data_IF_646035590814
#
_entry.id   IF_646035590814
#
_cell.length_a   1.000
_cell.length_b   1.000
_cell.length_c   1.000
_cell.angle_alpha   90.00
_cell.angle_beta   90.00
_cell.angle_gamma   90.00
#
_symmetry.space_group_name_H-M   'P 1'
#
loop_
_entity.id
_entity.type
_entity.pdbx_description
1 polymer ?
#
# COMPACT_ATOMS: atom_id res chain seq x y z
N UNK A 1 -31.50 -4.26 16.68
CA UNK A 1 -31.63 -6.41 16.00
C UNK A 1 -30.48 -5.82 14.78
N UNK A 2 -29.81 -6.76 15.09
CA UNK A 2 -28.49 -6.69 14.01
C UNK A 2 -28.59 -6.57 12.77
N UNK A 3 -29.58 -7.28 12.41
CA UNK A 3 -30.40 -6.95 10.83
C UNK A 3 -30.88 -5.51 10.34
N UNK A 4 -31.11 -4.69 11.45
CA UNK A 4 -32.00 -3.30 11.18
C UNK A 4 -30.35 -2.47 11.07
N UNK A 5 -28.75 -2.59 11.86
CA UNK A 5 -27.49 -2.37 11.65
C UNK A 5 -27.27 -2.55 10.34
N UNK A 6 -27.48 -3.68 10.31
CA UNK A 6 -26.55 -4.14 8.79
C UNK A 6 -27.50 -3.42 7.71
N UNK A 7 -28.49 -3.39 7.85
CA UNK A 7 -29.45 -2.61 6.65
C UNK A 7 -28.84 -0.85 6.39
N UNK A 8 -28.75 -0.50 7.39
CA UNK A 8 -28.55 1.16 7.87
C UNK A 8 -26.83 1.52 7.13
N UNK A 9 -26.30 0.42 7.05
CA UNK A 9 -24.42 0.50 6.82
C UNK A 9 -24.40 -0.20 5.38
N UNK A 10 -25.11 -0.65 4.85
CA UNK A 10 -25.39 -1.22 3.40
C UNK A 10 -26.13 -0.14 2.76
N UNK A 11 -27.31 0.67 3.13
CA UNK A 11 -28.09 1.67 2.49
C UNK A 11 -27.02 3.22 2.56
N UNK A 12 -26.19 3.01 3.51
CA UNK A 12 -25.00 4.37 3.60
C UNK A 12 -24.16 4.03 2.61
N UNK A 13 -23.37 2.87 2.65
CA UNK A 13 -21.91 2.72 1.70
C UNK A 13 -22.99 2.74 0.16
N UNK A 14 -23.71 2.41 0.03
CA UNK A 14 -24.10 2.16 -1.58
C UNK A 14 -24.97 4.05 -2.01
N UNK A 15 -25.22 4.58 -1.32
CA UNK A 15 -25.46 6.23 -1.23
C UNK A 15 -23.99 6.73 -1.55
N UNK A 16 -22.97 6.49 -1.21
CA UNK A 16 -21.60 7.32 -1.04
C UNK A 16 -21.59 6.39 -2.13
N UNK A 17 -21.51 5.53 -2.36
CA UNK A 17 -20.87 4.69 -3.74
C UNK A 17 -21.40 5.60 -4.77
N UNK A 18 -23.19 5.55 -4.93
CA UNK A 18 -23.46 6.29 -5.92
C UNK A 18 -23.23 7.44 -5.97
N UNK A 19 -22.96 8.68 -5.15
CA UNK A 19 -22.66 9.96 -5.20
C UNK A 19 -21.18 10.00 -5.74
N UNK A 20 -20.07 9.11 -5.67
CA UNK A 20 -19.10 9.02 -6.15
C UNK A 20 -18.86 8.73 -7.52
N UNK A 21 -20.19 7.99 -7.91
CA UNK A 21 -19.81 7.42 -9.27
C UNK A 21 -20.97 8.15 -9.99
N UNK A 22 -21.66 9.13 -9.73
CA UNK A 22 -22.13 10.35 -10.48
C UNK A 22 -21.23 11.97 -10.19
N UNK A 23 -20.13 11.76 -9.95
CA UNK A 23 -19.39 13.27 -9.97
C UNK A 23 -19.52 13.58 -8.91
N UNK A 24 -20.67 13.79 -8.01
CA UNK A 24 -21.07 14.83 -6.82
C UNK A 24 -20.20 14.93 -6.11
N UNK A 25 -18.58 13.86 -5.78
CA UNK A 25 -17.27 14.49 -5.37
C UNK A 25 -16.46 14.66 -6.70
N UNK A 26 -16.16 15.86 -6.21
CA UNK A 26 -14.74 15.62 -6.76
C UNK A 26 -13.59 15.31 -6.53
N UNK A 27 -11.97 15.86 -6.58
CA UNK A 27 -11.34 14.32 -6.76
C UNK A 27 -11.04 14.15 -5.12
N UNK A 28 -11.31 15.03 -4.60
CA UNK A 28 -11.12 14.83 -2.80
C UNK A 28 -12.40 14.76 -1.84
N UNK A 29 -12.99 13.68 -1.43
CA UNK A 29 -14.09 13.76 -0.12
C UNK A 29 -13.52 14.39 0.62
N UNK A 30 -15.17 15.10 1.48
CA UNK A 30 -15.13 16.03 2.70
C UNK A 30 -14.55 15.08 3.73
N UNK A 31 -14.00 15.37 4.68
CA UNK A 31 -13.68 14.92 6.07
C UNK A 31 -14.76 13.80 6.45
N UNK A 32 -14.42 12.71 7.41
CA UNK A 32 -14.93 12.17 7.79
C UNK A 32 -16.55 12.03 8.68
N UNK A 33 -16.27 13.43 9.69
CA UNK A 33 -17.16 14.42 10.30
C UNK A 33 -18.28 15.01 8.95
N UNK A 34 -18.20 15.81 8.31
CA UNK A 34 -18.62 16.55 7.11
C UNK A 34 -19.64 15.37 6.42
N UNK A 35 -19.12 14.11 6.20
CA UNK A 35 -20.17 13.33 5.17
C UNK A 35 -20.93 12.57 6.08
N UNK A 36 -20.28 12.30 8.03
CA UNK A 36 -21.72 12.15 9.00
C UNK A 36 -23.06 12.84 8.76
N UNK A 37 -22.73 14.21 8.84
CA UNK A 37 -23.54 14.86 8.36
C UNK A 37 -24.37 14.76 7.78
N UNK A 38 -23.63 15.01 6.31
CA UNK A 38 -24.06 14.60 4.93
C UNK A 38 -24.96 13.60 5.06
N UNK A 39 -24.53 12.56 5.83
CA UNK A 39 -25.40 11.42 5.16
C UNK A 39 -26.38 11.10 6.74
N UNK A 40 -25.90 11.57 7.88
CA UNK A 40 -26.99 11.71 8.89
C UNK A 40 -26.23 10.39 9.53
N UNK A 41 -25.46 10.03 9.70
CA UNK A 41 -24.61 8.78 9.89
C UNK A 41 -23.42 9.38 10.95
N UNK A 42 -23.59 7.51 11.69
CA UNK A 42 -21.46 8.12 12.96
C UNK A 42 -20.95 8.46 12.23
N UNK A 43 -19.66 8.87 12.49
CA UNK A 43 -18.09 8.92 11.68
C UNK A 43 -17.53 7.52 12.17
N UNK A 44 -18.47 6.47 12.70
CA UNK A 44 -17.73 4.87 12.67
C UNK A 44 -18.64 4.92 11.49
N UNK A 45 -19.11 4.72 11.20
CA UNK A 45 -20.08 3.73 10.23
C UNK A 45 -19.75 4.19 8.50
N UNK A 46 -19.27 5.51 8.41
CA UNK A 46 -19.14 6.18 7.29
C UNK A 46 -17.56 5.57 7.21
N UNK A 47 -16.66 5.73 8.09
CA UNK A 47 -15.40 5.47 8.40
C UNK A 47 -15.41 3.63 7.91
N UNK A 48 -16.17 2.78 8.22
CA UNK A 48 -16.58 1.27 7.86
C UNK A 48 -17.01 1.79 6.11
N UNK A 49 -17.85 1.94 5.87
CA UNK A 49 -18.17 2.34 4.74
C UNK A 49 -16.98 2.64 3.28
N UNK A 50 -15.88 4.15 3.64
CA UNK A 50 -15.25 4.45 2.73
C UNK A 50 -13.82 3.21 2.88
N UNK A 51 -13.52 2.58 4.34
CA UNK A 51 -12.71 1.36 4.34
C UNK A 51 -12.82 0.53 3.17
N UNK A 52 -14.39 0.16 2.82
CA UNK A 52 -14.90 -1.02 2.17
C UNK A 52 -14.72 -0.48 0.73
N UNK A 53 -15.56 0.77 0.36
CA UNK A 53 -15.31 1.40 -0.99
C UNK A 53 -13.79 1.13 -1.58
N UNK A 54 -12.86 1.92 -0.43
CA UNK A 54 -11.07 1.61 -0.99
C UNK A 54 -10.65 0.48 -1.19
N UNK A 55 -11.28 -0.62 -0.26
CA UNK A 55 -11.20 -1.95 -0.89
C UNK A 55 -10.97 -2.33 -2.04
N UNK A 56 -12.50 -1.89 -2.61
CA UNK A 56 -13.02 -2.35 -3.62
C UNK A 56 -12.35 -1.64 -4.94
N UNK A 57 -11.56 -0.23 -4.40
CA UNK A 57 -10.51 0.27 -5.58
C UNK A 57 -10.97 1.77 -6.00
N UNK A 58 -11.92 2.07 -5.34
CA UNK A 58 -13.35 3.20 -5.88
C UNK A 58 -12.48 4.46 -4.99
N UNK A 59 -12.34 3.95 -4.03
CA UNK A 59 -11.25 5.35 -3.35
C UNK A 59 -9.83 4.80 -3.12
N UNK A 60 -8.84 6.23 -2.81
CA UNK A 60 -7.31 6.34 -2.63
C UNK A 60 -7.52 7.03 -1.02
N UNK A 61 -6.98 6.35 -0.14
CA UNK A 61 -7.01 7.05 1.74
C UNK A 61 -5.53 7.31 1.90
N UNK A 62 -4.94 8.37 1.96
CA UNK A 62 -3.97 8.77 2.38
C UNK A 62 -4.12 9.46 4.20
N UNK A 63 -3.25 8.92 4.97
CA UNK A 63 -2.96 9.43 6.40
C UNK A 63 -2.83 10.78 6.61
N UNK A 64 -3.54 11.98 7.18
CA UNK A 64 -2.96 13.16 7.00
C UNK A 64 -3.41 13.80 5.83
N UNK A 65 -3.38 13.52 4.24
CA UNK A 65 -3.99 14.14 3.40
C UNK A 65 -5.51 13.94 3.26
N UNK A 66 -6.18 12.73 3.23
CA UNK A 66 -7.64 12.49 3.37
C UNK A 66 -7.88 11.01 2.25
N UNK A 67 -9.16 11.33 1.66
CA UNK A 67 -9.63 10.29 0.69
C UNK A 67 -9.66 11.05 -0.53
N UNK A 68 -10.04 10.07 -1.55
CA UNK A 68 -9.77 10.59 -2.99
C UNK A 68 -10.30 9.29 -3.28
N UNK A 69 -11.38 10.03 -4.82
CA UNK A 69 -11.97 9.29 -5.67
C UNK A 69 -10.94 8.70 -6.56
N UNK A 70 -10.64 7.26 -6.75
CA UNK A 70 -10.17 6.18 -7.76
C UNK A 70 -10.20 6.68 -9.27
N UNK A 71 -9.08 7.04 -10.09
CA UNK A 71 -9.42 7.58 -11.55
C UNK A 71 -9.92 8.67 -11.47
N UNK A 72 -10.11 9.64 -10.94
CA UNK A 72 -10.16 10.77 -10.84
C UNK A 72 -9.13 11.76 -11.42
N UNK A 73 -8.64 11.86 -12.65
CA UNK A 73 -8.23 12.35 -13.57
C UNK A 73 -7.20 13.43 -12.67
N UNK A 74 -6.09 12.45 -12.60
CA UNK A 74 -4.94 13.46 -12.28
C UNK A 74 -4.90 14.50 -13.88
N UNK A 75 -5.12 15.81 -13.03
CA UNK A 75 -5.11 16.84 -14.58
C UNK A 75 -3.26 16.50 -14.27
N UNK A 76 -2.83 16.46 -15.96
CA UNK A 76 -1.55 16.60 -15.73
C UNK A 76 -1.27 18.11 -15.60
N UNK A 77 -0.36 18.24 -14.80
CA UNK A 77 -0.25 19.38 -13.87
C UNK A 77 0.61 19.45 -12.44
N UNK A 78 1.05 18.09 -12.47
CA UNK A 78 2.27 18.72 -10.74
C UNK A 78 2.73 17.71 -10.86
N UNK A 79 4.12 17.61 -12.32
CA UNK A 79 5.09 17.60 -12.15
C UNK A 79 5.59 19.41 -11.57
N UNK A 80 5.46 19.49 -10.18
CA UNK A 80 6.35 20.36 -9.92
C UNK A 80 7.92 20.34 -10.39
N UNK A 81 7.90 21.59 -11.48
CA UNK A 81 9.13 21.63 -11.69
C UNK A 81 10.21 21.84 -10.54
N UNK A 82 10.57 21.20 -10.03
CA UNK A 82 11.59 21.00 -8.54
C UNK A 82 11.13 19.96 -7.58
N UNK A 83 10.06 19.27 -7.90
CA UNK A 83 10.04 18.11 -6.75
C UNK A 83 11.20 17.09 -7.02
N UNK A 84 12.22 16.56 -5.72
CA UNK A 84 13.03 16.20 -5.87
C UNK A 84 12.60 15.00 -6.16
N UNK A 85 13.50 14.03 -7.25
CA UNK A 85 13.60 12.62 -7.47
C UNK A 85 13.58 11.73 -5.93
N UNK A 86 12.13 11.20 -5.71
CA UNK A 86 13.21 10.32 -4.55
C UNK A 86 13.22 9.14 -4.54
N UNK A 87 13.75 8.28 -4.00
CA UNK A 87 15.00 7.55 -3.77
C UNK A 87 14.57 6.68 -2.90
N UNK A 88 13.94 5.67 -3.56
CA UNK A 88 13.53 4.48 -2.79
C UNK A 88 14.81 3.32 -2.94
N UNK A 89 14.16 2.27 -2.08
CA UNK A 89 15.56 0.68 -1.83
C UNK A 89 14.32 -0.65 -1.80
N UNK A 90 14.88 -1.41 -2.75
CA UNK A 90 14.33 -2.37 -2.56
C UNK A 90 15.06 -3.61 -2.45
N UNK A 91 14.74 -4.61 -0.95
CA UNK A 91 15.37 -5.85 -0.72
C UNK A 91 14.75 -6.68 -1.14
N UNK A 92 15.51 -7.66 -2.51
CA UNK A 92 14.92 -8.97 -3.07
C UNK A 92 15.48 -9.77 -3.32
N UNK A 93 15.24 -10.89 -3.74
CA UNK A 93 15.95 -11.78 -4.56
C UNK A 93 16.50 -12.40 -6.18
N UNK A 94 17.57 -12.16 -6.10
CA UNK A 94 18.06 -12.58 -7.64
C UNK A 94 18.02 -13.90 -8.04
N UNK A 95 17.81 -14.02 -9.24
CA UNK A 95 18.31 -15.57 -9.83
C UNK A 95 16.85 -16.05 -9.42
N UNK A 96 15.81 -15.47 -9.46
CA UNK A 96 14.36 -16.21 -9.75
C UNK A 96 13.49 -15.00 -10.58
N UNK A 97 13.14 -15.67 -12.31
CA UNK A 97 12.53 -15.17 -13.06
C UNK A 97 11.08 -14.56 -12.52
N UNK A 98 10.58 -14.81 -11.58
CA UNK A 98 9.65 -14.11 -10.56
C UNK A 98 10.33 -12.60 -10.10
N UNK A 99 11.04 -13.07 -9.49
CA UNK A 99 11.55 -11.74 -8.72
C UNK A 99 12.07 -10.42 -9.98
N UNK A 100 13.24 -11.40 -11.00
CA UNK A 100 13.57 -10.16 -12.18
C UNK A 100 12.11 -9.63 -12.61
N UNK A 101 10.90 -10.46 -13.18
CA UNK A 101 9.92 -9.43 -13.39
C UNK A 101 9.67 -8.50 -12.61
N UNK A 102 9.13 -9.33 -11.06
CA UNK A 102 8.46 -8.01 -10.39
C UNK A 102 9.24 -6.95 -10.40
N UNK A 103 10.52 -6.61 -10.34
CA UNK A 103 11.88 -5.58 -9.82
C UNK A 103 11.90 -5.27 -11.38
N UNK A 104 11.88 -5.60 -12.72
CA UNK A 104 11.22 -4.58 -13.56
C UNK A 104 9.88 -3.81 -13.64
N UNK A 105 9.35 -4.83 -13.11
CA UNK A 105 7.94 -3.82 -13.11
C UNK A 105 7.86 -2.74 -12.11
N UNK A 106 8.06 -3.18 -11.30
CA UNK A 106 8.17 -1.81 -9.69
C UNK A 106 9.31 -1.19 -10.08
N UNK A 107 10.56 -1.43 -10.64
CA UNK A 107 11.01 -0.07 -10.97
C UNK A 107 10.71 0.71 -12.32
N UNK A 108 9.87 0.14 -13.40
CA UNK A 108 9.01 0.82 -14.67
C UNK A 108 8.20 1.99 -13.64
N UNK A 109 7.57 1.16 -12.50
CA UNK A 109 6.06 1.91 -11.96
C UNK A 109 7.13 2.96 -11.35
N UNK A 110 8.19 3.09 -10.53
CA UNK A 110 8.68 4.00 -9.84
C UNK A 110 9.50 5.34 -10.57
N UNK A 111 9.75 4.41 -11.97
CA UNK A 111 9.94 5.73 -13.01
C UNK A 111 9.17 6.73 -13.51
N UNK A 112 7.89 5.93 -14.04
CA UNK A 112 7.00 6.80 -14.24
C UNK A 112 6.18 7.74 -13.54
N UNK A 113 7.00 7.86 -12.33
CA UNK A 113 6.26 8.72 -10.66
C UNK A 113 7.40 9.34 -11.14
N UNK A 114 8.44 9.52 -11.70
CA UNK A 114 9.74 10.54 -11.47
C UNK A 114 10.66 9.83 -10.62
N UNK A 115 10.45 9.06 -9.72
CA UNK A 115 11.40 8.05 -8.86
C UNK A 115 12.39 7.53 -9.12
N UNK A 116 13.56 6.99 -7.92
CA UNK A 116 14.76 5.91 -8.20
C UNK A 116 14.63 5.00 -7.28
N UNK A 117 14.34 3.79 -7.66
CA UNK A 117 14.31 2.70 -7.16
C UNK A 117 15.80 1.96 -6.84
N UNK A 118 16.64 1.60 -6.08
CA UNK A 118 17.94 0.53 -5.69
C UNK A 118 17.64 -0.70 -5.54
N UNK A 119 17.83 -1.69 -5.81
CA UNK A 119 18.02 -3.23 -5.95
C UNK A 119 18.76 -3.77 -4.85
N UNK A 120 18.65 -4.15 -4.36
CA UNK A 120 19.55 -4.66 -2.87
C UNK A 120 19.55 -6.55 -2.68
N UNK A 121 20.31 -7.48 -3.44
CA UNK A 121 20.03 -8.83 -2.95
C UNK A 121 19.87 -9.06 -1.24
N UNK A 122 19.19 -9.96 -1.00
CA UNK A 122 18.93 -10.79 0.20
C UNK A 122 20.28 -11.48 0.56
N UNK A 123 21.21 -11.26 1.42
CA UNK A 123 22.11 -12.35 1.73
C UNK A 123 22.01 -13.88 1.49
N UNK A 124 20.80 -14.64 1.56
CA UNK A 124 20.11 -15.93 2.07
C UNK A 124 18.99 -16.12 1.13
N UNK A 125 18.63 -16.97 0.57
CA UNK A 125 17.53 -17.31 -0.55
C UNK A 125 16.60 -17.87 0.50
N UNK A 126 17.14 -18.07 1.81
CA UNK A 126 15.51 -18.76 2.74
C UNK A 126 16.05 -17.93 4.18
N UNK A 127 16.44 -16.63 3.95
CA UNK A 127 16.82 -16.32 5.30
C UNK A 127 16.09 -14.71 5.35
N UNK A 128 15.79 -14.06 6.62
CA UNK A 128 15.22 -13.29 7.07
C UNK A 128 16.20 -12.30 6.29
N UNK A 129 15.01 -11.31 6.05
CA UNK A 129 15.96 -9.69 5.27
C UNK A 129 16.71 -9.24 6.51
N UNK A 130 17.88 -8.62 6.20
CA UNK A 130 18.63 -7.78 7.27
C UNK A 130 18.77 -6.63 6.62
N UNK A 131 19.04 -5.95 8.24
CA UNK A 131 19.82 -4.80 7.99
C UNK A 131 21.11 -4.31 7.13
N UNK A 132 22.49 -5.61 6.88
CA UNK A 132 23.06 -5.54 5.63
C UNK A 132 22.58 -5.95 4.24
N UNK A 133 21.63 -6.22 4.35
CA UNK A 133 21.32 -6.19 3.05
C UNK A 133 20.42 -4.96 2.18
N UNK A 134 20.60 -3.80 3.26
CA UNK A 134 20.37 -2.87 3.06
C UNK A 134 21.79 -1.80 3.25
N UNK A 135 22.34 -1.31 2.51
CA UNK A 135 23.79 -1.00 2.41
C UNK A 135 23.72 0.48 3.13
N UNK A 136 24.93 0.79 4.05
CA UNK A 136 24.97 1.98 4.89
C UNK A 136 24.84 3.23 4.09
N UNK A 137 25.21 3.27 2.67
CA UNK A 137 26.08 4.33 1.94
C UNK A 137 24.15 4.41 1.18
N UNK A 138 23.41 3.75 0.89
CA UNK A 138 21.92 3.44 -0.12
C UNK A 138 21.28 4.09 1.20
N UNK A 139 21.00 3.85 2.94
CA UNK A 139 20.58 3.95 3.85
C UNK A 139 19.94 5.49 3.74
N UNK A 140 20.95 6.57 3.68
CA UNK A 140 21.12 8.14 3.99
C UNK A 140 19.95 8.50 3.19
N UNK A 141 19.65 8.19 2.00
CA UNK A 141 18.77 9.17 1.24
C UNK A 141 17.17 8.19 0.23
N UNK A 142 17.26 6.73 1.05
CA UNK A 142 16.12 6.25 1.28
C UNK A 142 14.86 6.50 1.55
N UNK A 143 13.53 6.94 0.95
CA UNK A 143 12.77 7.47 1.81
C UNK A 143 11.69 6.35 1.78
N UNK A 144 11.96 5.01 1.16
CA UNK A 144 10.86 3.92 1.43
C UNK A 144 11.65 2.33 1.52
N UNK A 145 11.09 1.80 1.99
CA UNK A 145 12.15 0.13 1.91
C UNK A 145 11.28 -0.79 1.52
N UNK A 146 11.10 -0.85 0.03
CA UNK A 146 10.09 -2.54 -0.16
C UNK A 146 11.19 -3.66 0.51
N UNK A 147 10.28 -5.32 0.90
CA UNK A 147 11.06 -6.27 1.46
C UNK A 147 10.19 -7.24 0.24
N UNK A 148 10.79 -7.59 -0.67
CA UNK A 148 9.80 -9.10 -1.33
C UNK A 148 9.99 -9.93 -0.53
N UNK A 149 9.41 -11.24 -0.83
CA UNK A 149 9.23 -12.07 0.30
C UNK A 149 10.85 -12.89 -0.41
N UNK A 150 11.49 -14.24 0.32
CA UNK A 150 12.98 -14.77 -0.33
C UNK A 150 12.21 -15.77 -1.08
N UNK A 151 10.98 -16.14 -1.43
CA UNK A 151 10.66 -16.95 -2.66
C UNK A 151 9.47 -17.09 -3.05
N UNK A 152 9.23 -17.39 -4.34
CA UNK A 152 8.00 -17.19 -4.88
C UNK A 152 7.11 -17.85 -4.09
N UNK A 153 5.64 -17.57 -3.63
CA UNK A 153 4.80 -17.98 -3.37
C UNK A 153 5.12 -18.69 -1.66
N UNK A 154 5.87 -17.85 -0.91
CA UNK A 154 6.25 -17.75 0.50
C UNK A 154 4.83 -17.17 0.84
N UNK A 155 4.32 -17.56 2.22
CA UNK A 155 3.24 -17.15 2.79
C UNK A 155 4.44 -15.85 3.71
N UNK A 156 4.94 -15.83 4.51
CA UNK A 156 5.66 -15.27 5.24
C UNK A 156 6.90 -14.53 4.89
N UNK A 157 7.57 -12.88 5.15
CA UNK A 157 8.12 -12.56 4.64
C UNK A 157 9.42 -12.28 6.13
N UNK A 158 10.46 -12.48 6.56
CA UNK A 158 10.77 -12.45 8.21
C UNK A 158 11.89 -11.29 7.64
N UNK A 159 11.68 -10.49 8.86
CA UNK A 159 12.86 -9.25 8.88
C UNK A 159 13.13 -9.45 10.18
N UNK A 160 14.93 -8.80 10.36
CA UNK A 160 15.43 -9.05 11.55
C UNK A 160 15.15 -8.21 12.19
N UNK A 161 15.24 -7.83 13.74
CA UNK A 161 14.62 -6.88 14.57
C UNK A 161 15.74 -5.37 14.13
N UNK A 162 17.54 -5.87 13.96
CA UNK A 162 17.83 -4.75 13.22
C UNK A 162 17.28 -3.72 12.25
N UNK A 163 17.10 -4.45 11.27
CA UNK A 163 16.76 -3.83 10.32
C UNK A 163 15.47 -2.94 10.40
N UNK A 164 14.09 -3.65 11.26
CA UNK A 164 12.84 -3.15 11.61
C UNK A 164 13.19 -2.07 12.43
N UNK A 165 14.35 -1.95 13.66
CA UNK A 165 14.41 -1.04 14.50
C UNK A 165 15.06 0.33 13.61
N UNK A 166 15.95 -0.09 12.51
CA UNK A 166 16.47 0.70 11.99
C UNK A 166 15.42 1.90 11.22
N UNK A 167 14.58 0.91 10.22
CA UNK A 167 13.82 1.46 9.55
C UNK A 167 12.89 2.49 10.43
N UNK A 168 12.32 2.34 11.69
CA UNK A 168 11.64 2.84 12.33
C UNK A 168 11.96 4.04 13.25
N UNK A 169 13.52 4.09 13.23
CA UNK A 169 14.13 5.15 13.95
C UNK A 169 14.54 6.08 13.07
N UNK A 170 14.29 5.77 11.72
CA UNK A 170 14.81 6.56 10.84
C UNK A 170 13.19 6.94 9.94
N UNK A 171 12.17 6.62 10.73
CA UNK A 171 10.98 6.72 10.04
C UNK A 171 10.86 6.54 8.62
N UNK A 172 11.87 5.50 7.97
CA UNK A 172 11.69 5.18 6.80
C UNK A 172 10.24 3.90 6.76
N UNK A 173 9.14 4.67 5.79
CA UNK A 173 8.31 3.19 5.74
C UNK A 173 8.73 1.78 4.69
N UNK A 174 8.17 0.93 5.33
CA UNK A 174 8.49 -0.24 4.84
C UNK A 174 6.76 -0.81 4.39
N UNK A 175 7.59 -1.71 3.37
CA UNK A 175 6.41 -2.62 2.49
C UNK A 175 6.60 -3.54 1.97
N UNK A 176 6.02 -4.36 3.05
CA UNK A 176 6.75 -6.24 2.73
C UNK A 176 5.06 -6.17 1.33
N UNK A 177 5.79 -6.93 0.43
CA UNK A 177 5.59 -7.29 -0.61
C UNK A 177 5.65 -9.26 -1.27
N UNK A 178 4.55 -9.48 -1.77
CA UNK A 178 4.05 -11.13 -2.12
C UNK A 178 4.06 -11.85 -0.85
N UNK A 179 4.13 -11.54 0.59
CA UNK A 179 3.87 -12.47 1.69
C UNK A 179 4.14 -11.28 2.97
N UNK A 180 3.04 -11.79 4.09
CA UNK A 180 3.03 -11.05 4.94
C UNK A 180 3.97 -11.14 6.10
N UNK A 181 4.72 -9.70 6.50
CA UNK A 181 5.55 -9.71 7.68
C UNK A 181 5.13 -10.01 8.87
N UNK A 182 5.55 -11.38 9.37
CA UNK A 182 5.23 -11.53 10.92
C UNK A 182 5.79 -10.94 12.08
N UNK A 183 6.78 -10.15 12.08
CA UNK A 183 7.49 -9.25 13.20
C UNK A 183 7.00 -7.96 13.75
N UNK A 184 6.53 -7.24 12.77
CA UNK A 184 5.23 -6.22 12.90
C UNK A 184 4.58 -5.54 11.96
N UNK A 185 3.58 -4.53 12.54
CA UNK A 185 2.01 -4.41 11.94
C UNK A 185 2.92 -3.36 10.99
N UNK A 186 3.71 -3.70 9.89
CA UNK A 186 4.10 -3.20 8.27
C UNK A 186 2.93 -3.13 7.55
N UNK A 187 2.96 -2.37 6.52
CA UNK A 187 2.31 -2.44 5.11
C UNK A 187 2.91 -3.38 5.11
N UNK A 188 1.85 -4.13 3.82
CA UNK A 188 1.78 -5.41 3.12
C UNK A 188 1.02 -5.77 1.95
N UNK A 189 1.60 -5.82 0.62
CA UNK A 189 0.83 -6.13 -0.81
C UNK A 189 1.41 -7.61 -0.89
N UNK A 190 0.17 -8.49 -0.27
CA UNK A 190 0.47 -10.19 -0.49
C UNK A 190 -0.58 -10.35 -1.00
N UNK A 191 -0.65 -11.40 -2.37
CA UNK A 191 -2.09 -11.86 -2.86
C UNK A 191 -2.86 -13.13 -1.84
N UNK A 192 -4.06 -13.34 -2.00
CA UNK A 192 -4.87 -13.96 -1.67
C UNK A 192 -4.13 -15.70 -1.87
N UNK A 193 -3.31 -16.32 -1.00
CA UNK A 193 -2.91 -17.36 -1.20
C UNK A 193 -3.76 -18.58 -1.04
N UNK A 194 -4.88 -18.13 -0.23
CA UNK A 194 -6.13 -19.11 0.11
C UNK A 194 -7.12 -19.32 -1.19
N UNK A 195 -7.84 -18.31 -1.29
CA UNK A 195 -8.38 -18.43 -2.71
C UNK A 195 -7.53 -18.46 -4.16
N UNK A 196 -6.40 -18.40 -4.23
CA UNK A 196 -5.59 -18.87 -5.32
C UNK A 196 -4.99 -20.13 -5.11
N UNK A 197 -5.27 -21.24 -3.93
CA UNK A 197 -5.00 -22.40 -4.12
C UNK A 197 -6.56 -23.32 -4.49
N UNK A 198 -7.62 -22.45 -3.86
CA UNK A 198 -9.12 -22.93 -4.44
C UNK A 198 -9.00 -23.01 -6.03
N UNK A 199 -8.54 -22.17 -6.51
CA UNK A 199 -9.03 -21.80 -7.95
C UNK A 199 -8.02 -22.77 -8.86
N UNK A 200 -7.00 -23.68 -8.20
CA UNK A 200 -5.96 -24.32 -8.91
C UNK A 200 -6.40 -25.95 -8.45
N UNK A 201 -7.31 -26.00 -7.80
CA UNK A 201 -7.35 -27.28 -7.49
C UNK A 201 -8.94 -27.99 -7.70
#
# INVERSE_FOLDING_TARGET
GILKELYKFQRLRERIRRSILAGEFGERLPGERALARRYHANAKTVNKALCDLAAEGLLVRHIGRGTFVAGARRDEGETSPGAKSQQFACITQSGSAAHERFDAELNAGARENGDQLAFHDRSSRQGVASLNDWPADARSDTQGLFITAPRALSETNEMDDELVLHACRRQTPIVSVGACATSAKLNAVAPDFVDGGFRLA
#
